data_IF_431245659962
#
_entry.id   IF_431245659962
#
_cell.length_a   1.000
_cell.length_b   1.000
_cell.length_c   1.000
_cell.angle_alpha   90.00
_cell.angle_beta   90.00
_cell.angle_gamma   90.00
#
_symmetry.space_group_name_H-M   'P 1'
#
loop_
_entity.id
_entity.type
_entity.pdbx_description
1 polymer ?
#
# COMPACT_ATOMS: atom_id res chain seq x y z
N UNK A 1 0.98 -1.26 -10.57
CA UNK A 1 -0.34 -0.58 -10.16
C UNK A 1 -0.23 -0.63 -8.90
N UNK A 2 -1.24 -1.99 -7.77
CA UNK A 2 -1.03 -2.27 -6.99
C UNK A 2 0.20 -2.52 -6.14
N UNK A 3 1.38 -2.91 -6.76
CA UNK A 3 2.52 -3.24 -6.27
C UNK A 3 3.14 -1.79 -5.54
N UNK A 4 2.79 -1.11 -6.38
CA UNK A 4 3.58 0.30 -6.03
C UNK A 4 2.85 1.13 -4.74
N UNK A 5 1.56 0.69 -4.05
CA UNK A 5 1.03 1.06 -3.06
C UNK A 5 1.47 0.23 -2.09
N UNK A 6 2.11 -0.81 -2.45
CA UNK A 6 2.20 -1.76 -1.04
C UNK A 6 3.63 -1.17 -0.79
N UNK A 7 4.40 -0.95 -2.10
CA UNK A 7 5.97 -0.27 -1.56
C UNK A 7 6.23 1.30 -0.89
N UNK A 8 5.40 2.35 -1.51
CA UNK A 8 5.09 3.39 -0.77
C UNK A 8 4.81 3.04 0.72
N UNK A 9 3.59 2.35 0.93
CA UNK A 9 3.37 1.90 2.58
C UNK A 9 4.91 1.48 2.87
N UNK A 10 5.47 0.56 2.35
CA UNK A 10 6.46 -0.09 3.24
C UNK A 10 7.82 0.62 3.49
N UNK A 11 8.07 1.21 2.42
CA UNK A 11 8.96 2.81 2.12
C UNK A 11 8.43 3.59 3.15
N UNK A 12 7.18 4.38 3.82
CA UNK A 12 6.92 4.93 4.41
C UNK A 12 7.49 4.49 6.26
N UNK A 13 6.99 3.23 6.07
CA UNK A 13 6.90 2.48 7.18
C UNK A 13 8.71 2.13 8.00
N UNK A 14 9.72 2.11 6.48
CA UNK A 14 10.78 2.28 6.84
C UNK A 14 11.72 3.11 7.05
N UNK A 15 10.95 4.29 6.71
CA UNK A 15 11.03 5.38 7.31
C UNK A 15 11.20 6.21 8.82
N UNK A 16 9.88 5.12 9.37
CA UNK A 16 9.95 5.23 10.72
C UNK A 16 10.74 4.36 11.58
N UNK A 17 11.19 3.13 11.09
CA UNK A 17 11.99 2.42 11.35
C UNK A 17 13.54 2.89 11.39
N UNK A 18 14.30 3.46 10.41
CA UNK A 18 14.84 4.24 10.63
C UNK A 18 15.40 5.50 11.15
N UNK A 19 14.24 6.50 11.61
CA UNK A 19 13.87 7.65 12.40
C UNK A 19 13.99 7.17 13.68
N UNK A 20 13.33 5.68 14.50
CA UNK A 20 13.74 5.13 15.64
C UNK A 20 15.40 4.83 15.48
N UNK A 21 16.00 4.82 14.77
CA UNK A 21 17.78 4.30 14.70
C UNK A 21 17.38 2.85 14.67
N UNK A 22 16.33 1.89 13.86
CA UNK A 22 16.62 0.51 14.25
C UNK A 22 16.35 0.02 12.91
N UNK A 23 17.53 0.42 12.32
CA UNK A 23 17.64 0.15 10.68
C UNK A 23 18.36 -0.75 10.47
N UNK A 24 18.70 -2.01 10.94
CA UNK A 24 18.63 -3.58 11.33
C UNK A 24 17.35 -3.91 11.19
N UNK A 25 16.77 -3.51 11.82
CA UNK A 25 15.20 -3.96 10.94
C UNK A 25 14.31 -3.80 9.81
N UNK A 26 14.79 -2.53 9.83
CA UNK A 26 14.80 -2.27 7.79
C UNK A 26 15.51 -3.11 7.04
N UNK A 27 16.69 -3.05 7.46
CA UNK A 27 17.70 -3.91 6.29
C UNK A 27 17.33 -5.96 5.98
N UNK A 28 17.24 -6.03 7.67
CA UNK A 28 15.78 -7.41 7.36
C UNK A 28 15.47 -7.55 6.93
N UNK A 29 13.86 -6.83 6.51
CA UNK A 29 12.72 -7.04 6.33
C UNK A 29 13.00 -6.68 4.88
N UNK A 30 13.91 -5.94 3.96
CA UNK A 30 14.13 -5.45 2.62
C UNK A 30 15.38 -7.28 2.07
N UNK A 31 16.13 -7.58 3.10
CA UNK A 31 16.79 -8.96 2.54
C UNK A 31 15.73 -9.80 2.23
N UNK A 32 14.81 -10.08 3.77
CA UNK A 32 14.17 -11.44 3.15
C UNK A 32 12.85 -11.22 2.11
N UNK A 33 12.45 -9.86 1.89
CA UNK A 33 11.64 -9.61 1.05
C UNK A 33 12.25 -10.07 -1.02
N UNK A 34 13.25 -9.22 -0.61
CA UNK A 34 13.85 -9.67 -2.01
C UNK A 34 14.48 -11.31 -2.03
N UNK A 35 14.66 -12.02 -1.50
CA UNK A 35 15.01 -13.44 -1.47
C UNK A 35 13.68 -13.77 -1.58
N UNK A 36 12.51 -13.49 -0.85
CA UNK A 36 11.05 -13.41 -1.74
C UNK A 36 10.88 -13.88 -2.91
N UNK A 37 10.91 -12.65 -3.45
CA UNK A 37 11.00 -12.18 -4.56
C UNK A 37 11.57 -12.72 -5.74
N UNK A 38 13.08 -12.96 -5.23
CA UNK A 38 13.67 -13.79 -6.32
C UNK A 38 13.02 -15.31 -6.70
N UNK A 39 12.68 -15.70 -5.50
CA UNK A 39 12.15 -17.17 -5.61
C UNK A 39 11.25 -17.17 -6.34
N UNK A 40 9.83 -16.30 -5.85
CA UNK A 40 8.86 -16.82 -6.50
C UNK A 40 8.80 -16.08 -8.19
N UNK A 41 9.55 -15.28 -8.46
CA UNK A 41 10.13 -14.36 -9.82
C UNK A 41 10.68 -15.95 -10.54
N UNK A 42 11.27 -16.66 -10.03
CA UNK A 42 11.70 -17.50 -10.82
C UNK A 42 10.71 -18.59 -11.07
N UNK A 43 9.88 -18.98 -9.89
CA UNK A 43 8.82 -19.98 -10.35
C UNK A 43 7.48 -19.33 -10.86
N UNK A 44 7.35 -17.98 -10.76
CA UNK A 44 6.10 -18.23 -11.38
C UNK A 44 6.33 -17.24 -13.04
N UNK A 45 7.63 -17.12 -13.49
CA UNK A 45 8.29 -16.86 -14.82
C UNK A 45 7.93 -18.14 -15.41
N UNK A 46 8.79 -18.88 -15.04
CA UNK A 46 8.56 -20.42 -15.39
C UNK A 46 6.80 -20.86 -15.52
N UNK A 47 5.96 -20.65 -14.81
CA UNK A 47 4.56 -20.94 -15.10
C UNK A 47 3.71 -20.51 -15.69
N UNK A 48 3.53 -18.92 -15.64
CA UNK A 48 3.04 -17.46 -16.01
C UNK A 48 3.48 -17.04 -17.17
N UNK A 49 5.07 -16.74 -17.27
CA UNK A 49 5.44 -16.06 -18.43
C UNK A 49 6.19 -14.25 -17.52
N UNK A 50 5.90 -13.31 -18.28
CA UNK A 50 6.10 -12.17 -18.45
C UNK A 50 4.77 -11.66 -16.91
N UNK A 51 3.58 -12.31 -16.99
CA UNK A 51 2.24 -11.76 -15.83
C UNK A 51 3.46 -12.21 -14.63
N UNK A 52 3.63 -13.37 -14.56
CA UNK A 52 4.53 -14.06 -13.30
C UNK A 52 5.40 -13.04 -12.52
N UNK A 53 6.56 -12.05 -13.08
CA UNK A 53 6.45 -11.13 -12.19
C UNK A 53 6.19 -10.29 -12.00
N UNK A 54 4.88 -9.71 -12.36
CA UNK A 54 3.91 -8.54 -11.97
C UNK A 54 3.28 -9.30 -10.38
N UNK A 55 2.90 -10.68 -10.69
CA UNK A 55 2.83 -11.11 -9.48
C UNK A 55 3.55 -11.10 -8.03
N UNK A 56 4.69 -11.67 -8.55
CA UNK A 56 5.61 -12.01 -7.77
C UNK A 56 6.14 -10.78 -6.94
N UNK A 57 6.39 -9.65 -7.45
CA UNK A 57 6.62 -8.13 -7.01
C UNK A 57 5.40 -8.12 -6.61
N UNK A 58 4.09 -8.03 -6.53
CA UNK A 58 3.23 -7.45 -5.26
C UNK A 58 2.98 -8.26 -4.48
N UNK A 59 3.09 -9.66 -4.80
CA UNK A 59 3.41 -10.80 -3.16
C UNK A 59 4.66 -9.83 -2.49
N UNK A 60 5.59 -9.67 -3.07
CA UNK A 60 6.75 -9.84 -2.29
C UNK A 60 6.76 -8.07 -1.18
N UNK A 61 6.51 -7.08 -2.03
CA UNK A 61 5.60 -5.80 -1.65
C UNK A 61 4.87 -5.91 -0.23
N UNK A 62 3.42 -6.57 -0.44
CA UNK A 62 2.82 -6.45 0.27
C UNK A 62 3.54 -7.53 1.49
N UNK A 63 3.78 -8.16 1.23
CA UNK A 63 4.76 -9.32 3.43
C UNK A 63 5.74 -8.21 3.16
N UNK A 64 6.52 -6.96 2.74
CA UNK A 64 7.42 -6.06 3.14
C UNK A 64 6.55 -5.16 3.84
N UNK A 65 5.56 -4.90 3.61
CA UNK A 65 4.25 -3.58 3.90
C UNK A 65 4.45 -4.85 5.96
N UNK A 66 3.61 -5.76 5.48
CA UNK A 66 3.03 -6.66 6.80
C UNK A 66 4.05 -6.82 8.05
N UNK A 67 5.28 -7.35 7.45
CA UNK A 67 6.92 -7.43 8.48
C UNK A 67 6.80 -6.20 9.03
N UNK A 68 7.02 -4.92 8.19
CA UNK A 68 7.36 -3.63 8.82
C UNK A 68 6.39 -3.00 9.70
N UNK A 69 4.89 -3.31 9.40
CA UNK A 69 4.13 -3.28 10.00
C UNK A 69 4.29 -4.20 11.26
N UNK A 70 4.03 -5.22 11.39
CA UNK A 70 4.48 -6.05 12.57
C UNK A 70 5.39 -5.12 13.70
N UNK A 71 6.75 -4.66 12.94
CA UNK A 71 8.41 -4.11 13.27
C UNK A 71 7.64 -3.11 13.85
N UNK A 72 6.82 -2.20 13.40
CA UNK A 72 6.76 -0.54 13.87
C UNK A 72 5.56 -1.11 15.03
N UNK A 73 4.98 -1.46 15.19
CA UNK A 73 3.93 -1.52 15.71
C UNK A 73 4.13 -2.28 17.19
N UNK A 74 5.66 -2.80 17.50
CA UNK A 74 6.40 -2.73 18.99
C UNK A 74 7.02 -1.86 19.17
N UNK A 75 7.16 -1.10 18.54
CA UNK A 75 7.70 0.58 18.69
C UNK A 75 6.69 1.30 19.42
N UNK A 76 5.48 1.83 18.62
CA UNK A 76 4.84 2.79 18.45
C UNK A 76 3.60 2.28 18.25
N UNK A 77 2.81 2.94 19.50
CA UNK A 77 1.38 2.17 19.63
C UNK A 77 0.47 3.12 18.08
N UNK A 78 0.58 2.52 17.12
CA UNK A 78 -0.32 2.64 15.83
C UNK A 78 -1.42 2.15 15.90
N UNK A 79 -2.46 3.38 16.36
CA UNK A 79 -4.30 2.85 15.95
C UNK A 79 -4.48 2.89 14.54
N UNK A 80 -3.48 1.58 13.84
CA UNK A 80 -4.02 1.67 12.28
C UNK A 80 -5.43 1.04 12.45
N UNK A 81 -6.22 1.00 11.53
CA UNK A 81 -7.47 0.60 11.66
C UNK A 81 -7.61 -0.71 10.19
N UNK A 82 -7.04 -1.81 10.31
CA UNK A 82 -6.84 -2.68 9.14
C UNK A 82 -7.71 -2.76 8.65
N UNK A 83 -9.00 -2.76 9.10
CA UNK A 83 -10.29 -3.30 8.44
C UNK A 83 -10.19 -2.43 7.68
N UNK A 84 -10.53 -0.77 7.73
CA UNK A 84 -11.13 0.04 6.93
C UNK A 84 -9.43 0.18 5.37
N UNK A 85 -8.07 -0.04 5.93
CA UNK A 85 -7.30 0.08 4.96
C UNK A 85 -7.37 -1.18 4.34
N UNK A 86 -7.75 -2.38 4.66
CA UNK A 86 -8.07 -3.54 4.20
C UNK A 86 -9.02 -3.20 2.51
N UNK A 87 -9.90 -2.62 3.13
CA UNK A 87 -11.41 -2.42 2.18
C UNK A 87 -10.98 -1.26 1.58
N UNK A 88 -10.01 0.02 2.08
CA UNK A 88 -9.47 0.57 0.67
C UNK A 88 -8.71 -0.36 -0.20
N UNK A 89 -7.77 -0.96 0.17
CA UNK A 89 -7.25 -1.99 -1.11
C UNK A 89 -8.20 -2.88 -1.93
N UNK A 90 -9.22 -3.23 -1.52
CA UNK A 90 -10.09 -4.00 -1.97
C UNK A 90 -10.78 -3.01 -3.27
N UNK A 91 -10.89 -1.52 -2.91
CA UNK A 91 -11.35 -0.65 -3.50
C UNK A 91 -10.92 -0.50 -4.86
N UNK A 92 -9.76 -0.24 -4.21
CA UNK A 92 -7.77 0.00 -5.68
C UNK A 92 -7.81 -0.97 -6.26
N UNK A 93 -8.21 -2.49 -5.99
CA UNK A 93 -7.30 -3.31 -6.52
C UNK A 93 -8.95 -3.58 -7.16
N UNK A 94 -9.77 -3.55 -7.09
CA UNK A 94 -11.50 -3.92 -8.20
C UNK A 94 -11.77 -2.71 -9.25
N UNK A 95 -11.26 -1.39 -8.71
CA UNK A 95 -10.65 -0.52 -9.69
C UNK A 95 -9.66 -0.76 -10.54
N UNK A 96 -8.72 -1.29 -10.47
CA UNK A 96 -7.58 -1.93 -11.23
C UNK A 96 -7.75 -2.36 -12.30
N UNK A 97 -9.18 -3.81 -11.65
CA UNK A 97 -9.15 -4.81 -12.82
C UNK A 97 -10.30 -4.22 -13.09
N UNK A 98 -11.70 -3.46 -12.88
CA UNK A 98 -12.44 -3.00 -14.08
C UNK A 98 -11.71 -1.93 -15.06
N UNK A 99 -10.12 -1.29 -14.32
CA UNK A 99 -9.68 -0.67 -15.82
C UNK A 99 -9.45 -1.38 -17.09
N UNK A 100 -9.48 -2.77 -16.87
CA UNK A 100 -8.53 -3.93 -17.74
C UNK A 100 -9.14 -4.36 -18.52
N UNK A 101 -10.84 -4.53 -17.66
CA UNK A 101 -12.03 -5.20 -18.44
C UNK A 101 -12.97 -3.88 -19.27
N UNK A 102 -12.92 -3.02 -18.57
CA UNK A 102 -14.01 -2.55 -19.78
C UNK A 102 -13.28 -1.57 -20.59
N UNK A 103 -13.62 -1.56 -21.64
CA UNK A 103 -13.38 -0.46 -22.75
C UNK A 103 -13.04 1.00 -22.66
N UNK A 104 -12.20 1.77 -22.97
CA UNK A 104 -12.61 2.95 -23.22
C UNK A 104 -13.29 3.58 -23.72
N UNK A 105 -14.80 4.10 -23.48
CA UNK A 105 -15.73 4.99 -23.81
C UNK A 105 -15.78 6.03 -22.16
N UNK A 106 -16.31 7.37 -22.96
CA UNK A 106 -16.56 8.32 -21.86
C UNK A 106 -17.42 8.36 -20.62
N UNK A 107 -17.89 7.16 -20.66
CA UNK A 107 -18.64 6.46 -19.45
C UNK A 107 -17.63 6.27 -18.09
N UNK A 108 -16.23 6.23 -18.44
CA UNK A 108 -15.32 5.45 -17.77
C UNK A 108 -14.40 6.45 -16.56
N UNK A 109 -14.76 7.95 -17.12
CA UNK A 109 -14.25 9.13 -16.53
C UNK A 109 -14.96 8.95 -15.26
N UNK A 110 -16.99 8.87 -15.42
CA UNK A 110 -17.52 9.18 -14.05
C UNK A 110 -17.67 7.79 -12.88
N UNK A 111 -16.91 6.73 -13.53
CA UNK A 111 -16.88 5.10 -12.60
C UNK A 111 -15.31 5.94 -11.81
N UNK A 112 -14.52 6.44 -12.46
CA UNK A 112 -13.22 6.68 -11.60
C UNK A 112 -13.66 7.96 -10.56
N UNK A 113 -14.24 8.94 -11.03
CA UNK A 113 -14.93 9.63 -10.24
C UNK A 113 -15.72 9.02 -9.37
N UNK A 114 -16.54 8.33 -9.09
CA UNK A 114 -17.20 7.46 -8.09
C UNK A 114 -16.52 7.07 -7.03
N UNK A 115 -15.29 6.53 -8.27
CA UNK A 115 -14.53 5.37 -7.06
C UNK A 115 -13.48 6.75 -5.96
N UNK A 116 -13.25 7.17 -6.70
CA UNK A 116 -11.98 8.33 -5.92
C UNK A 116 -13.30 9.45 -4.75
N UNK A 117 -14.57 9.22 -4.69
CA UNK A 117 -15.67 10.19 -4.17
C UNK A 117 -15.60 9.03 -2.73
N UNK A 118 -15.82 7.63 -3.31
CA UNK A 118 -16.10 6.89 -2.14
C UNK A 118 -14.57 6.83 -1.37
N UNK A 119 -13.34 6.78 -1.71
CA UNK A 119 -12.21 6.72 -1.02
C UNK A 119 -11.98 8.12 0.18
N UNK A 120 -12.64 9.12 -1.45
CA UNK A 120 -12.59 10.67 -0.08
C UNK A 120 -13.63 10.25 1.43
N UNK A 121 -14.79 9.44 0.86
CA UNK A 121 -15.94 9.81 2.27
C UNK A 121 -15.59 8.57 3.44
N UNK A 122 -14.87 7.52 2.35
CA UNK A 122 -14.15 6.34 3.68
C UNK A 122 -13.08 7.10 4.51
N UNK A 123 -12.08 8.09 4.07
CA UNK A 123 -10.86 8.83 4.74
C UNK A 123 -11.24 10.09 5.73
N UNK A 124 -12.91 10.31 5.33
CA UNK A 124 -13.39 11.73 5.97
C UNK A 124 -12.92 12.05 7.13
N UNK A 125 -12.98 11.45 7.99
CA UNK A 125 -12.79 11.62 9.29
C UNK A 125 -11.12 11.98 9.74
N UNK A 126 -10.72 10.90 8.83
CA UNK A 126 -8.89 11.40 8.81
C UNK A 126 -8.53 12.80 8.18
N UNK A 127 -9.44 13.05 7.43
CA UNK A 127 -8.98 14.17 6.50
C UNK A 127 -9.15 15.52 7.37
N UNK A 128 -10.65 15.53 8.20
CA UNK A 128 -10.99 16.58 8.90
C UNK A 128 -10.18 16.67 10.44
N UNK A 129 -9.54 15.45 10.97
CA UNK A 129 -8.49 15.66 11.91
C UNK A 129 -7.12 16.41 11.36
N UNK A 130 -7.01 15.48 10.57
CA UNK A 130 -5.47 16.67 9.42
C UNK A 130 -5.62 17.82 9.23
N UNK A 131 -6.93 18.17 8.69
CA UNK A 131 -6.90 19.72 8.40
C UNK A 131 -7.27 20.83 9.60
N UNK A 132 -7.92 20.28 10.44
CA UNK A 132 -8.20 20.86 11.84
C UNK A 132 -7.06 21.16 12.32
N UNK A 133 -5.75 19.88 12.22
CA UNK A 133 -4.57 20.70 12.93
C UNK A 133 -3.90 21.51 12.38
N UNK A 134 -4.08 21.45 11.36
CA UNK A 134 -3.12 22.02 9.86
C UNK A 134 -3.40 23.82 10.28
N UNK A 135 -4.94 24.02 10.53
CA UNK A 135 -5.85 25.29 10.97
C UNK A 135 -5.58 25.83 11.89
N UNK A 136 -4.83 25.07 13.37
CA UNK A 136 -5.14 25.49 14.62
C UNK A 136 -3.41 26.05 14.86
N UNK A 137 -2.58 25.16 14.08
CA UNK A 137 -0.94 25.19 13.77
C UNK A 137 -0.78 26.79 12.91
N UNK A 138 -1.53 27.03 12.37
CA UNK A 138 -1.53 28.19 11.20
C UNK A 138 -2.17 29.77 12.24
N UNK A 139 -2.54 29.69 12.97
CA UNK A 139 -3.16 30.55 14.48
C UNK A 139 -2.54 30.88 15.27
N UNK A 140 -1.20 29.60 15.34
CA UNK A 140 -0.62 29.92 16.50
C UNK A 140 0.70 30.20 16.00
#
# INVERSE_FOLDING_TARGET
>A
MISTIFSGMATFLGGILSALKKSNLFAKSSVITAIINTILNIILVFMIGPVGTAISTLVAYFLMWLIRLEQVKNFINLRVNIQRDLIAYLILVVQSVALLVINVDSIFNWYQIGFFIMLLILYYQELKTIIGKFIIKKIQ
#
